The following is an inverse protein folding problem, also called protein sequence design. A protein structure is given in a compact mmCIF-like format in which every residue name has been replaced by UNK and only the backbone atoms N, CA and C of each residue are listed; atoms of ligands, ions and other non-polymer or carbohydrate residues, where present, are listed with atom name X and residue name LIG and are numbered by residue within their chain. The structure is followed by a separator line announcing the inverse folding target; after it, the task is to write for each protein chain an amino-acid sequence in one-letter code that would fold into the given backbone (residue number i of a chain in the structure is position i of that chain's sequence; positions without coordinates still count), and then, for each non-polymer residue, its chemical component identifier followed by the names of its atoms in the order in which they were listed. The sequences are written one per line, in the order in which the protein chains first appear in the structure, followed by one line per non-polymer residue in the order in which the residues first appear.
data_IF_150218518001
#
_entry.id   IF_150218518001
#
_cell.length_a   1.000
_cell.length_b   1.000
_cell.length_c   1.000
_cell.angle_alpha   90.00
_cell.angle_beta   90.00
_cell.angle_gamma   90.00
#
_symmetry.space_group_name_H-M   'P 1'
#
loop_
_entity.id
_entity.type
_entity.pdbx_description
1 polymer ?
#
# COMPACT_ATOMS: atom_id res chain seq x y z
N UNK A 1 25.53 -25.47 -10.91
CA UNK A 1 24.38 -26.34 -10.48
C UNK A 1 23.81 -26.27 -8.48
N UNK A 2 22.69 -26.04 -8.89
CA UNK A 2 22.37 -26.21 -7.46
C UNK A 2 22.66 -27.63 -6.58
N UNK A 3 22.64 -27.88 -4.87
CA UNK A 3 22.79 -28.92 -4.26
C UNK A 3 21.54 -29.51 -4.29
N UNK A 4 21.50 -31.13 -4.31
CA UNK A 4 20.37 -32.27 -4.35
C UNK A 4 19.16 -31.37 -3.33
N UNK A 5 17.92 -31.17 -3.74
CA UNK A 5 16.95 -32.05 -2.87
C UNK A 5 17.16 -32.68 -1.80
N UNK A 6 17.95 -32.61 -0.38
CA UNK A 6 17.59 -33.41 0.69
C UNK A 6 16.01 -34.04 1.60
N UNK A 7 15.83 -34.83 1.54
CA UNK A 7 14.36 -34.95 1.69
C UNK A 7 14.40 -34.70 3.51
N UNK A 8 13.61 -34.33 3.81
CA UNK A 8 13.04 -34.01 5.31
C UNK A 8 13.14 -35.29 6.03
N UNK A 9 14.19 -35.58 6.28
CA UNK A 9 14.84 -36.26 7.72
C UNK A 9 14.47 -35.57 8.53
N UNK A 10 13.47 -36.52 9.88
CA UNK A 10 13.20 -36.05 10.98
C UNK A 10 14.75 -36.50 11.85
N UNK A 11 15.63 -35.84 11.96
CA UNK A 11 16.61 -35.79 12.74
C UNK A 11 17.11 -35.06 14.54
N UNK A 12 16.29 -35.48 14.89
CA UNK A 12 16.33 -34.23 16.60
C UNK A 12 18.02 -34.68 16.68
N UNK A 13 18.63 -33.59 16.07
CA UNK A 13 19.97 -33.35 16.90
C UNK A 13 19.78 -32.23 17.62
N UNK A 14 19.86 -32.69 18.99
CA UNK A 14 19.77 -31.58 19.91
C UNK A 14 21.37 -30.86 20.29
N UNK A 15 21.76 -30.22 19.13
CA UNK A 15 22.47 -29.15 18.75
C UNK A 15 22.41 -28.16 20.08
N UNK A 16 22.86 -28.41 21.06
CA UNK A 16 22.59 -27.22 22.31
C UNK A 16 23.50 -26.41 21.90
N UNK A 17 23.53 -25.65 20.64
CA UNK A 17 23.95 -24.27 20.83
C UNK A 17 22.79 -23.40 21.40
N UNK A 18 23.13 -22.89 22.13
CA UNK A 18 22.36 -21.88 23.12
C UNK A 18 22.17 -20.46 22.46
N UNK A 19 20.83 -20.63 22.22
CA UNK A 19 20.38 -19.64 21.72
C UNK A 19 19.94 -17.97 21.82
N UNK A 20 20.75 -17.65 22.08
CA UNK A 20 21.59 -16.12 22.19
C UNK A 20 20.54 -15.50 21.26
N UNK A 21 19.84 -14.62 22.22
CA UNK A 21 19.23 -13.34 21.40
C UNK A 21 20.15 -12.71 20.48
N UNK A 22 19.84 -12.71 19.35
CA UNK A 22 20.64 -11.75 18.36
C UNK A 22 20.85 -10.24 18.39
N UNK A 23 19.81 -9.64 19.17
CA UNK A 23 19.81 -8.52 19.41
C UNK A 23 19.22 -8.10 21.09
N UNK A 24 19.90 -7.29 21.79
CA UNK A 24 19.93 -6.68 23.17
C UNK A 24 20.10 -5.25 22.97
N UNK A 25 19.31 -4.40 24.26
CA UNK A 25 19.71 -3.30 24.63
C UNK A 25 20.28 -3.50 25.85
N UNK A 26 21.21 -2.26 26.17
CA UNK A 26 21.60 -2.61 27.52
C UNK A 26 22.48 -1.25 27.07
N UNK A 27 22.28 -0.45 28.70
CA UNK A 27 22.71 0.92 28.98
C UNK A 27 22.44 2.09 27.79
N UNK A 28 21.20 2.15 27.00
CA UNK A 28 20.84 2.81 26.27
C UNK A 28 21.49 1.88 24.78
N UNK A 29 21.88 1.01 24.64
CA UNK A 29 22.70 0.50 23.47
C UNK A 29 22.35 -0.32 22.68
N UNK A 30 21.41 -0.23 21.28
CA UNK A 30 21.26 -1.05 20.79
C UNK A 30 22.27 -2.02 19.82
N UNK A 31 21.89 -3.56 20.40
CA UNK A 31 23.57 -3.90 19.41
C UNK A 31 22.72 -5.50 18.74
N UNK A 32 23.38 -5.67 17.79
CA UNK A 32 23.52 -6.76 17.16
C UNK A 32 24.52 -7.77 17.74
N UNK A 33 24.48 -9.14 18.23
CA UNK A 33 25.83 -10.18 18.71
C UNK A 33 27.00 -8.84 18.67
N UNK A 34 26.59 -8.11 20.08
CA UNK A 34 27.58 -7.15 20.58
C UNK A 34 27.91 -6.08 19.75
N UNK A 35 27.84 -6.24 18.93
CA UNK A 35 27.98 -4.91 17.49
C UNK A 35 27.39 -3.58 17.82
N UNK A 36 27.35 -2.66 18.39
CA UNK A 36 26.65 -1.32 18.50
C UNK A 36 25.82 -0.96 17.25
N UNK A 37 24.60 -0.81 17.61
CA UNK A 37 23.52 -0.24 15.84
C UNK A 37 22.89 1.06 15.95
N UNK A 38 22.87 1.49 17.76
CA UNK A 38 21.80 2.42 17.88
C UNK A 38 22.32 2.63 19.68
N UNK A 39 22.87 3.65 19.60
CA UNK A 39 23.10 4.23 20.77
C UNK A 39 22.50 5.38 21.27
N UNK A 40 22.26 5.94 22.79
CA UNK A 40 21.36 6.93 23.40
C UNK A 40 20.44 6.77 23.38
N UNK A 41 19.80 5.48 23.28
CA UNK A 41 18.19 5.22 23.37
C UNK A 41 17.59 5.37 24.09
N UNK A 42 16.57 6.89 24.45
CA UNK A 42 15.68 6.74 25.22
C UNK A 42 15.35 5.48 26.36
N UNK A 43 14.93 5.83 27.57
CA UNK A 43 14.05 4.88 29.05
C UNK A 43 12.98 4.39 28.19
N UNK A 44 12.00 6.17 27.56
CA UNK A 44 10.91 5.76 27.30
C UNK A 44 10.43 4.52 26.12
N UNK A 45 11.84 4.03 25.34
CA UNK A 45 11.61 2.90 24.36
C UNK A 45 11.84 1.82 24.78
N UNK A 46 10.24 0.55 25.22
CA UNK A 46 10.56 -0.91 25.54
C UNK A 46 11.32 -1.38 24.74
N UNK A 47 11.83 -2.82 24.75
CA UNK A 47 12.86 -3.77 24.05
C UNK A 47 11.97 -4.84 24.17
N UNK A 48 10.99 -5.29 23.23
CA UNK A 48 10.35 -6.63 23.41
C UNK A 48 10.54 -7.62 22.41
N UNK A 49 10.67 -8.93 22.94
CA UNK A 49 10.35 -10.31 22.33
C UNK A 49 9.37 -10.54 21.19
N UNK A 50 9.38 -11.47 20.27
CA UNK A 50 7.97 -11.65 19.69
C UNK A 50 6.67 -12.45 20.91
N UNK A 51 7.51 -13.30 21.64
CA UNK A 51 7.06 -13.92 22.52
C UNK A 51 6.06 -13.41 23.76
N UNK A 52 6.15 -12.00 23.74
CA UNK A 52 5.51 -10.55 24.75
C UNK A 52 5.03 -10.19 24.16
N UNK A 53 4.65 -10.10 23.09
CA UNK A 53 3.75 -9.13 22.16
C UNK A 53 2.45 -10.32 21.44
N UNK A 54 2.72 -11.59 21.02
CA UNK A 54 2.02 -12.50 20.40
C UNK A 54 1.79 -14.14 21.32
N UNK A 55 0.58 -13.05 22.43
CA UNK A 55 0.32 -14.35 23.62
C UNK A 55 -0.61 -15.46 23.20
N UNK A 56 -1.47 -14.82 22.53
CA UNK A 56 -2.75 -15.77 21.40
C UNK A 56 -2.08 -15.34 19.94
N UNK A 57 -2.53 -16.44 18.84
CA UNK A 57 -2.71 -16.12 17.47
C UNK A 57 -3.53 -17.40 17.17
N UNK A 58 -4.01 -16.48 16.03
CA UNK A 58 -5.18 -17.38 15.40
C UNK A 58 -4.20 -18.46 13.82
N UNK A 59 -3.00 -18.18 13.98
CA UNK A 59 -2.09 -18.54 12.99
C UNK A 59 -1.57 -19.88 13.19
N UNK A 60 -1.65 -20.80 11.94
CA UNK A 60 -2.17 -22.45 11.71
C UNK A 60 -0.51 -22.65 12.96
N UNK A 61 -0.64 -24.03 13.66
CA UNK A 61 0.17 -24.05 14.15
C UNK A 61 1.82 -24.49 13.75
N UNK A 62 1.84 -24.93 13.00
CA UNK A 62 3.45 -24.96 12.24
C UNK A 62 4.19 -23.91 11.59
N UNK A 63 3.10 -22.57 11.82
CA UNK A 63 3.33 -21.25 11.23
C UNK A 63 3.98 -20.66 12.24
N UNK A 64 3.13 -20.88 13.57
CA UNK A 64 3.27 -20.39 14.81
C UNK A 64 4.55 -20.93 15.13
N UNK A 65 4.43 -22.22 14.87
CA UNK A 65 6.17 -22.81 15.56
C UNK A 65 7.32 -22.42 15.13
N UNK A 66 7.31 -22.37 13.53
CA UNK A 66 8.34 -21.29 13.01
C UNK A 66 8.54 -20.08 13.73
N UNK A 67 7.55 -19.02 13.84
CA UNK A 67 7.82 -18.00 13.82
C UNK A 67 8.23 -18.24 15.58
N UNK A 68 8.03 -18.79 16.33
CA UNK A 68 8.51 -19.01 17.59
C UNK A 68 9.89 -19.19 17.53
N UNK A 69 10.16 -20.55 16.54
CA UNK A 69 11.64 -21.42 16.77
C UNK A 69 12.67 -20.05 15.97
N UNK A 70 12.12 -18.90 15.40
CA UNK A 70 13.19 -18.38 14.54
C UNK A 70 13.31 -16.90 15.01
N UNK A 71 12.13 -16.73 16.02
CA UNK A 71 11.96 -15.37 17.25
C UNK A 71 13.35 -14.65 17.68
N UNK A 72 14.62 -15.07 17.61
CA UNK A 72 15.53 -15.09 18.21
C UNK A 72 16.32 -14.17 17.45
N UNK A 73 15.84 -14.08 16.05
CA UNK A 73 16.75 -13.29 14.77
C UNK A 73 15.47 -12.04 14.90
N UNK A 74 14.63 -11.19 15.90
CA UNK A 74 14.32 -10.04 15.32
C UNK A 74 13.45 -10.21 17.02
N UNK A 75 13.28 -8.14 17.08
CA UNK A 75 13.04 -7.73 18.17
C UNK A 75 12.37 -6.43 18.11
N UNK A 76 10.97 -5.67 18.71
CA UNK A 76 10.08 -5.00 18.46
C UNK A 76 11.06 -3.67 19.27
N UNK A 77 10.86 -2.56 18.97
CA UNK A 77 11.04 -1.40 19.59
C UNK A 77 9.96 -0.84 19.57
N UNK A 78 9.20 -0.71 20.99
CA UNK A 78 7.67 0.22 21.23
C UNK A 78 8.32 0.96 22.52
N UNK A 79 7.62 2.44 21.77
CA UNK A 79 7.40 3.18 22.94
C UNK A 79 6.15 3.60 23.13
N UNK A 80 6.03 4.04 24.04
CA UNK A 80 4.26 4.37 24.92
C UNK A 80 3.90 6.26 25.40
N UNK A 81 3.17 6.62 24.92
CA UNK A 81 3.28 8.13 25.37
C UNK A 81 1.12 7.98 25.86
N UNK A 82 1.55 8.36 27.22
CA UNK A 82 0.39 8.20 27.93
C UNK A 82 -1.08 9.52 27.34
N UNK A 83 -0.70 10.68 26.77
CA UNK A 83 -1.87 11.24 25.83
C UNK A 83 -1.58 10.82 24.67
N UNK A 84 -2.87 10.69 23.54
CA UNK A 84 -2.82 10.48 22.11
C UNK A 84 -2.55 12.24 21.41
N UNK A 85 -1.91 11.91 20.75
CA UNK A 85 -1.97 13.23 19.74
C UNK A 85 -1.42 13.18 18.48
N UNK A 86 -2.00 13.80 17.31
CA UNK A 86 -1.60 13.82 15.63
C UNK A 86 -0.44 13.38 15.53
N UNK A 87 0.82 14.41 16.63
CA UNK A 87 1.99 14.36 16.26
C UNK A 87 2.65 13.56 17.74
N UNK A 88 3.08 12.15 17.50
CA UNK A 88 4.35 11.66 18.59
C UNK A 88 5.62 11.90 18.52
N UNK A 89 6.88 12.79 18.58
CA UNK A 89 7.95 12.77 18.14
C UNK A 89 8.45 12.16 19.44
N UNK A 90 9.25 10.80 19.02
CA UNK A 90 9.84 10.22 20.06
C UNK A 90 11.91 10.02 19.32
N UNK A 91 12.98 9.51 20.00
CA UNK A 91 14.27 9.43 19.52
C UNK A 91 14.00 7.87 19.72
N UNK A 92 15.20 7.21 18.52
CA UNK A 92 15.02 5.80 18.51
C UNK A 92 16.28 5.39 18.91
N UNK A 93 17.35 6.50 19.09
CA UNK A 93 18.71 6.67 19.61
C UNK A 93 19.71 7.40 18.41
N UNK A 94 20.64 7.24 18.45
CA UNK A 94 21.94 7.68 17.54
C UNK A 94 22.63 7.04 16.97
N UNK A 95 23.44 7.14 15.53
CA UNK A 95 24.18 6.32 14.48
C UNK A 95 25.27 6.70 13.71
N UNK A 96 26.42 6.56 13.98
CA UNK A 96 27.24 7.44 12.66
C UNK A 96 28.37 6.27 12.31
N UNK A 97 28.75 6.79 11.20
CA UNK A 97 29.64 5.67 10.79
C UNK A 97 29.25 3.68 10.46
N UNK A 98 27.75 4.12 9.99
CA UNK A 98 27.57 2.59 10.05
C UNK A 98 26.66 3.02 8.51
N UNK A 99 26.78 2.07 7.17
CA UNK A 99 26.72 2.74 5.99
C UNK A 99 24.93 1.61 6.27
N UNK A 100 23.88 2.97 5.13
CA UNK A 100 22.79 2.07 5.64
C UNK A 100 21.98 2.43 3.78
N UNK A 101 21.30 1.94 3.06
CA UNK A 101 19.77 2.13 2.60
C UNK A 101 18.84 2.29 3.28
N UNK A 102 18.34 3.15 2.22
CA UNK A 102 16.80 4.03 3.21
C UNK A 102 15.85 3.61 2.36
N UNK A 103 14.03 3.96 2.39
CA UNK A 103 13.79 4.55 1.11
C UNK A 103 12.60 5.65 2.59
N UNK A 104 12.32 6.90 1.68
CA UNK A 104 12.06 8.05 2.48
C UNK A 104 10.86 8.30 1.17
N UNK A 105 9.29 9.22 2.13
CA UNK A 105 8.60 9.91 1.51
C UNK A 105 8.68 11.35 0.85
N UNK A 106 8.95 11.25 -0.29
CA UNK A 106 9.52 12.87 -0.44
C UNK A 106 8.83 13.99 -1.23
N UNK A 107 7.59 13.09 -1.56
CA UNK A 107 5.98 13.56 -1.59
C UNK A 107 5.39 12.35 -1.38
N UNK A 108 3.33 13.18 -0.45
CA UNK A 108 2.57 12.28 0.50
C UNK A 108 2.55 11.39 -0.66
N UNK A 109 2.45 11.03 -1.73
CA UNK A 109 2.03 9.62 -2.56
C UNK A 109 3.43 8.94 -3.07
N UNK A 110 4.96 9.64 -3.33
CA UNK A 110 6.30 9.29 -3.74
C UNK A 110 7.21 8.72 -2.93
N UNK A 111 7.70 7.71 -2.84
CA UNK A 111 8.81 7.64 -1.98
C UNK A 111 10.36 6.93 -2.95
N UNK A 112 11.34 7.57 -2.70
CA UNK A 112 12.52 6.99 -3.33
C UNK A 112 13.78 6.70 -2.74
N UNK A 113 14.62 5.79 -2.84
CA UNK A 113 16.02 5.75 -2.12
C UNK A 113 16.83 6.56 -1.87
N UNK A 114 17.64 6.67 -0.28
CA UNK A 114 18.35 6.92 -0.01
C UNK A 114 19.58 6.64 0.79
N UNK A 115 20.64 6.44 0.42
CA UNK A 115 21.80 5.91 1.14
C UNK A 115 22.91 7.10 1.58
N UNK A 116 23.27 6.34 3.05
CA UNK A 116 23.89 7.33 3.92
C UNK A 116 24.93 6.84 4.90
N UNK A 117 25.37 7.36 5.96
CA UNK A 117 26.43 6.59 6.82
C UNK A 117 26.60 7.32 8.53
N UNK A 118 25.53 8.61 8.38
CA UNK A 118 24.72 8.90 10.12
C UNK A 118 23.19 9.22 9.99
N UNK A 119 22.95 9.53 11.06
CA UNK A 119 21.41 9.69 11.42
C UNK A 119 21.28 11.17 11.13
N UNK A 120 22.41 12.14 10.78
CA UNK A 120 22.38 12.86 9.88
C UNK A 120 21.64 12.97 8.37
N UNK A 121 22.48 12.03 7.93
CA UNK A 121 21.57 11.65 5.91
C UNK A 121 20.00 10.97 6.22
N UNK A 122 20.11 10.66 6.93
CA UNK A 122 18.42 10.38 7.43
C UNK A 122 17.50 11.40 7.23
N UNK A 123 16.73 10.95 6.21
CA UNK A 123 15.70 12.00 4.92
C UNK A 123 14.16 11.91 6.06
N UNK A 124 13.56 13.03 6.26
CA UNK A 124 12.57 13.23 6.79
C UNK A 124 11.48 12.13 6.12
N UNK A 125 10.40 11.85 6.91
CA UNK A 125 9.68 10.36 6.38
C UNK A 125 10.30 9.23 5.58
N UNK A 126 11.34 8.76 6.45
CA UNK A 126 11.97 7.55 6.21
C UNK A 126 10.82 6.17 6.24
N UNK A 127 10.76 5.90 5.27
CA UNK A 127 9.69 4.39 5.66
C UNK A 127 10.51 3.09 6.37
N UNK A 128 11.50 2.77 6.01
CA UNK A 128 12.11 2.05 6.38
C UNK A 128 13.90 1.99 6.14
N UNK A 129 14.88 1.82 7.20
CA UNK A 129 16.06 1.74 6.64
C UNK A 129 16.62 0.29 7.24
N UNK A 130 17.87 0.38 5.92
CA UNK A 130 18.91 -1.44 5.95
C UNK A 130 20.18 -0.74 6.62
N UNK A 131 20.84 -1.12 7.93
CA UNK A 131 22.04 -1.00 7.85
C UNK A 131 22.97 -1.90 7.28
N UNK A 132 23.99 -1.86 7.43
CA UNK A 132 25.48 -3.00 6.66
C UNK A 132 25.75 -2.82 8.04
N UNK A 133 26.20 -4.39 7.95
CA UNK A 133 26.91 -4.87 9.48
C UNK A 133 27.97 -6.04 9.17
N UNK A 134 29.19 -5.50 8.88
CA UNK A 134 29.78 -6.50 8.14
C UNK A 134 30.50 -7.23 9.29
N UNK A 135 30.86 -6.28 10.17
CA UNK A 135 31.62 -7.20 11.38
C UNK A 135 30.89 -8.36 11.43
N UNK A 136 29.53 -9.12 11.10
CA UNK A 136 28.60 -10.31 11.14
C UNK A 136 28.56 -11.10 9.94
N UNK A 137 28.93 -9.97 9.10
CA UNK A 137 28.40 -10.34 7.42
C UNK A 137 26.93 -10.53 7.47
N UNK A 138 26.10 -9.38 7.83
CA UNK A 138 24.30 -9.28 8.17
C UNK A 138 23.87 -7.96 7.94
N UNK A 139 23.00 -7.85 7.21
CA UNK A 139 22.02 -6.39 7.31
C UNK A 139 21.19 -6.87 8.40
N UNK A 140 20.73 -5.59 9.28
CA UNK A 140 19.90 -5.11 9.98
C UNK A 140 18.62 -4.20 9.24
N UNK A 141 17.68 -4.21 9.06
CA UNK A 141 16.51 -4.12 8.61
C UNK A 141 15.91 -3.44 10.02
N UNK A 142 15.51 -2.09 10.18
CA UNK A 142 14.31 -1.50 11.12
C UNK A 142 12.88 -1.24 10.06
N UNK A 143 12.00 -1.90 9.93
CA UNK A 143 10.81 -1.41 9.72
C UNK A 143 9.36 -0.84 10.34
N UNK A 144 9.30 0.33 10.79
CA UNK A 144 8.14 0.79 11.25
C UNK A 144 6.58 0.14 10.95
N UNK A 145 6.19 -1.27 11.62
CA UNK A 145 4.72 -1.83 11.49
C UNK A 145 4.14 -0.87 11.84
N UNK A 146 3.36 -0.71 11.07
CA UNK A 146 1.69 -0.48 10.97
C UNK A 146 1.03 -1.52 10.73
N UNK A 147 -0.19 -1.74 11.53
CA UNK A 147 -0.90 -3.32 11.36
C UNK A 147 -1.79 -3.07 10.27
N UNK A 148 -2.62 -4.49 9.61
CA UNK A 148 -3.73 -4.47 9.08
C UNK A 148 -3.70 -5.26 7.32
N UNK A 149 -4.41 -4.67 6.29
CA UNK A 149 -4.83 -4.84 5.09
C UNK A 149 -5.12 -5.95 4.48
N UNK A 150 -4.66 -6.06 2.88
CA UNK A 150 -5.50 -6.54 1.89
C UNK A 150 -4.72 -6.83 0.59
N UNK A 151 -4.62 -7.04 -0.70
CA UNK A 151 -5.79 -7.44 -2.17
C UNK A 151 -4.57 -7.01 -3.57
N UNK A 152 -4.70 -7.86 -4.69
CA UNK A 152 -5.42 -9.26 -5.10
C UNK A 152 -4.73 -9.21 -6.70
N UNK A 153 -4.66 -8.37 -7.54
CA UNK A 153 -4.96 -9.52 -8.93
C UNK A 153 -3.23 -8.81 -9.75
N UNK A 154 -3.22 -7.92 -10.49
CA UNK A 154 -1.89 -8.03 -11.39
C UNK A 154 -0.09 -8.48 -10.44
N UNK A 155 -0.50 -8.57 -8.75
CA UNK A 155 -0.10 -9.53 -8.16
C UNK A 155 -0.11 -10.63 -8.58
N UNK A 156 -0.85 -11.58 -8.84
CA UNK A 156 -0.80 -12.86 -9.76
C UNK A 156 0.51 -13.21 -10.64
N UNK A 157 0.30 -12.62 -11.21
CA UNK A 157 1.72 -12.53 -12.25
C UNK A 157 2.68 -11.86 -11.74
N UNK A 158 2.76 -11.43 -10.93
CA UNK A 158 3.57 -10.64 -10.17
C UNK A 158 4.43 -11.55 -9.54
N UNK A 159 3.43 -12.68 -8.06
CA UNK A 159 4.05 -13.59 -7.71
C UNK A 159 3.65 -14.56 -8.28
N UNK A 160 3.83 -15.51 -9.03
CA UNK A 160 3.81 -16.34 -9.96
C UNK A 160 5.23 -16.21 -10.73
N UNK A 161 5.61 -15.02 -11.23
CA UNK A 161 6.97 -14.73 -11.56
C UNK A 161 8.22 -14.92 -10.70
N UNK A 162 7.60 -14.98 -9.58
CA UNK A 162 8.60 -14.87 -8.38
C UNK A 162 8.69 -16.38 -8.05
N UNK A 163 7.51 -17.02 -7.79
CA UNK A 163 7.54 -18.36 -7.68
C UNK A 163 7.96 -18.97 -8.67
N UNK A 164 7.82 -18.83 -10.02
CA UNK A 164 8.82 -19.38 -11.33
C UNK A 164 10.28 -19.43 -10.99
N UNK A 165 10.44 -18.43 -10.51
CA UNK A 165 11.90 -17.96 -10.30
C UNK A 165 12.46 -18.43 -8.95
N UNK A 166 12.14 -19.69 -8.23
CA UNK A 166 12.19 -20.45 -7.46
C UNK A 166 11.67 -19.38 -5.99
N UNK A 167 11.34 -18.58 -5.32
CA UNK A 167 11.05 -17.64 -5.03
C UNK A 167 9.83 -17.76 -3.98
N UNK A 168 9.69 -18.57 -3.05
CA UNK A 168 8.54 -18.72 -1.80
C UNK A 168 8.19 -17.36 -1.15
N UNK A 169 6.56 -16.57 -1.97
CA UNK A 169 6.42 -15.38 -1.56
C UNK A 169 5.41 -15.63 -0.21
N UNK A 170 5.79 -15.54 1.22
CA UNK A 170 5.80 -15.57 2.06
C UNK A 170 5.03 -14.45 2.40
N UNK A 171 4.73 -13.09 1.96
CA UNK A 171 4.29 -11.97 2.35
C UNK A 171 4.20 -10.98 1.58
N UNK A 172 2.96 -10.76 1.13
CA UNK A 172 2.28 -10.33 -0.19
C UNK A 172 1.88 -8.65 0.26
N UNK A 173 2.97 -7.51 0.31
CA UNK A 173 1.86 -5.93 0.14
C UNK A 173 1.42 -6.09 -1.19
N UNK A 174 0.25 -4.87 -1.07
CA UNK A 174 -0.14 -4.01 -2.03
C UNK A 174 -0.25 -2.60 -1.68
N UNK A 175 -0.44 -1.84 -2.73
CA UNK A 175 -0.70 -0.80 -2.35
C UNK A 175 -1.97 0.02 -3.46
N UNK A 176 -2.62 1.29 -2.83
CA UNK A 176 -3.94 1.56 -3.54
C UNK A 176 -4.88 0.28 -4.74
N UNK A 177 -5.54 1.35 -5.17
CA UNK A 177 -5.85 0.79 -6.74
C UNK A 177 -7.29 -0.14 -5.92
N UNK A 178 -7.69 0.25 -4.89
CA UNK A 178 -8.24 -0.99 -4.35
C UNK A 178 -10.10 -0.44 -3.82
N UNK A 179 -10.15 1.31 -3.43
CA UNK A 179 -11.23 1.91 -3.34
C UNK A 179 -12.37 2.09 -4.76
N UNK A 180 -13.11 2.28 -3.89
CA UNK A 180 -14.70 2.37 -4.59
C UNK A 180 -14.64 3.95 -5.06
N UNK A 181 -13.82 4.73 -6.08
CA UNK A 181 -13.40 5.99 -6.21
C UNK A 181 -14.75 6.29 -6.80
N UNK A 182 -15.23 7.70 -7.32
CA UNK A 182 -15.63 8.42 -7.79
C UNK A 182 -15.94 9.80 -8.17
N UNK A 183 -15.90 10.46 -9.55
CA UNK A 183 -15.98 11.84 -9.63
C UNK A 183 -17.69 12.63 -8.50
N UNK A 184 -17.44 14.30 -8.37
CA UNK A 184 -18.72 14.49 -7.97
C UNK A 184 -19.95 14.75 -9.12
N UNK A 185 -19.34 14.95 -10.14
CA UNK A 185 -20.24 14.93 -11.43
C UNK A 185 -20.80 13.60 -11.69
N UNK A 186 -20.52 12.49 -11.26
CA UNK A 186 -20.54 11.47 -12.04
C UNK A 186 -21.69 10.38 -11.76
N UNK A 187 -22.61 9.29 -12.24
CA UNK A 187 -23.52 8.67 -11.19
C UNK A 187 -22.77 8.40 -9.78
N UNK A 188 -23.51 8.67 -9.01
CA UNK A 188 -23.43 8.38 -7.49
C UNK A 188 -22.92 6.70 -6.85
N UNK A 189 -23.31 5.84 -8.17
CA UNK A 189 -23.49 4.31 -7.33
C UNK A 189 -22.64 3.51 -7.78
N UNK A 190 -21.70 4.01 -9.22
CA UNK A 190 -20.56 3.25 -10.46
C UNK A 190 -19.17 4.10 -9.68
N UNK A 191 -18.74 3.37 -9.98
CA UNK A 191 -16.67 3.60 -9.87
C UNK A 191 -16.54 4.54 -11.38
N UNK A 192 -15.73 4.98 -11.14
CA UNK A 192 -15.21 6.47 -12.23
C UNK A 192 -13.83 5.69 -12.91
N UNK A 193 -14.41 5.49 -14.40
CA UNK A 193 -13.98 4.72 -14.94
C UNK A 193 -12.61 5.07 -15.59
N UNK A 194 -11.35 4.48 -16.42
CA UNK A 194 -10.47 4.94 -17.12
C UNK A 194 -9.20 5.87 -15.97
N UNK A 195 -9.55 5.98 -14.77
CA UNK A 195 -8.31 6.75 -13.85
C UNK A 195 -7.05 5.98 -14.14
N UNK A 196 -6.15 6.63 -14.84
CA UNK A 196 -4.82 6.42 -15.08
C UNK A 196 -4.08 7.17 -14.31
N UNK A 197 -3.64 8.19 -14.01
CA UNK A 197 -2.78 9.41 -13.33
C UNK A 197 -2.66 9.08 -11.77
N UNK A 198 -1.89 9.26 -11.39
CA UNK A 198 -2.39 9.52 -9.85
C UNK A 198 -2.85 10.83 -9.63
N UNK A 199 -1.91 11.86 -10.38
CA UNK A 199 -2.39 13.04 -9.41
C UNK A 199 -4.01 13.86 -10.34
N UNK A 200 -4.64 12.82 -11.01
CA UNK A 200 -5.97 13.05 -11.94
C UNK A 200 -7.06 12.19 -10.87
N UNK A 201 -6.61 11.22 -10.33
CA UNK A 201 -7.61 10.67 -9.57
C UNK A 201 -7.52 11.34 -8.09
N UNK A 202 -7.11 12.30 -7.86
CA UNK A 202 -6.90 13.06 -6.85
C UNK A 202 -8.54 14.07 -6.48
N UNK A 203 -9.09 14.06 -7.68
CA UNK A 203 -10.38 15.08 -7.82
C UNK A 203 -11.81 14.22 -7.81
N UNK A 204 -10.95 12.57 -7.24
CA UNK A 204 -12.31 11.62 -7.11
C UNK A 204 -12.45 11.30 -5.27
N UNK A 205 -14.11 10.71 -5.17
CA UNK A 205 -13.74 10.16 -3.68
C UNK A 205 -14.16 8.91 -3.39
N UNK A 206 -14.31 8.34 -2.32
CA UNK A 206 -14.99 7.28 -2.23
C UNK A 206 -16.56 7.55 -2.40
N UNK A 207 -17.13 7.22 -2.86
CA UNK A 207 -18.67 6.78 -2.48
C UNK A 207 -19.01 5.95 -1.92
N UNK A 208 -18.24 4.25 -1.68
CA UNK A 208 -18.38 3.65 -0.64
C UNK A 208 -17.53 2.51 -0.13
N UNK A 209 -17.65 1.86 0.70
CA UNK A 209 -16.29 1.00 1.11
C UNK A 209 -16.78 -0.31 1.26
N UNK A 210 -17.14 -1.15 0.28
CA UNK A 210 -16.71 -2.43 -0.44
C UNK A 210 -15.87 -1.80 -1.96
N UNK A 211 -15.37 -3.56 -2.27
CA UNK A 211 -14.31 -3.24 -3.45
C UNK A 211 -15.35 -2.56 -4.68
N UNK A 212 -13.81 -1.87 -5.19
CA UNK A 212 -14.22 -1.45 -6.60
C UNK A 212 -14.36 -2.44 -7.70
N UNK A 213 -15.10 -2.26 -9.00
CA UNK A 213 -15.62 -2.93 -9.96
C UNK A 213 -14.71 -3.85 -10.16
N UNK A 214 -13.24 -3.78 -10.83
CA UNK A 214 -11.92 -4.58 -11.02
C UNK A 214 -12.13 -6.01 -10.33
N UNK A 215 -12.55 -5.66 -8.41
CA UNK A 215 -12.08 -6.51 -7.65
C UNK A 215 -13.71 -7.56 -7.02
N UNK A 216 -14.65 -6.54 -7.55
CA UNK A 216 -16.35 -6.74 -7.17
C UNK A 216 -16.56 -8.17 -8.29
N UNK A 217 -16.10 -7.81 -9.61
CA UNK A 217 -15.99 -8.67 -10.60
C UNK A 217 -15.85 -10.11 -10.61
N UNK A 218 -14.78 -10.14 -10.04
CA UNK A 218 -13.64 -11.30 -9.56
C UNK A 218 -14.41 -12.64 -9.24
N UNK A 219 -14.99 -13.70 -10.13
CA UNK A 219 -14.75 -15.09 -10.00
C UNK A 219 -14.15 -16.22 -9.32
N UNK A 220 -14.14 -16.44 -8.28
CA UNK A 220 -13.85 -17.61 -7.70
C UNK A 220 -13.33 -18.82 -8.46
N UNK A 221 -12.03 -19.26 -8.65
CA UNK A 221 -11.36 -20.01 -9.57
C UNK A 221 -10.58 -19.11 -10.85
N UNK A 222 -10.61 -18.09 -11.30
CA UNK A 222 -10.54 -17.34 -12.61
C UNK A 222 -9.01 -16.99 -12.95
N UNK A 223 -8.23 -17.24 -11.80
CA UNK A 223 -7.33 -17.29 -12.12
C UNK A 223 -6.27 -18.81 -11.75
N UNK A 224 -7.37 -19.89 -11.81
CA UNK A 224 -6.78 -21.25 -11.12
C UNK A 224 -6.81 -22.09 -12.61
N UNK A 225 -7.59 -21.96 -13.67
CA UNK A 225 -7.57 -22.39 -14.59
C UNK A 225 -6.95 -22.36 -15.73
N UNK A 226 -6.73 -23.29 -16.84
CA UNK A 226 -6.10 -23.00 -18.20
C UNK A 226 -6.64 -21.26 -18.79
N UNK A 227 -7.80 -21.14 -18.77
CA UNK A 227 -8.66 -20.00 -19.55
C UNK A 227 -8.36 -18.51 -18.23
N UNK A 228 -7.24 -18.52 -17.93
CA UNK A 228 -6.70 -17.42 -17.39
C UNK A 228 -7.03 -16.18 -17.98
N UNK A 229 -7.47 -14.90 -17.77
CA UNK A 229 -7.61 -13.83 -18.39
C UNK A 229 -5.60 -12.96 -18.77
N UNK A 230 -5.63 -13.50 -19.71
CA UNK A 230 -4.47 -12.77 -20.43
C UNK A 230 -3.90 -11.57 -20.17
N UNK A 231 -2.78 -11.42 -19.39
CA UNK A 231 -2.16 -10.29 -18.68
C UNK A 231 -1.24 -9.40 -19.62
N UNK A 232 -1.53 -8.70 -20.26
CA UNK A 232 -0.47 -7.77 -21.37
C UNK A 232 0.25 -6.93 -20.54
N UNK A 233 1.46 -6.87 -20.21
CA UNK A 233 2.68 -5.98 -19.21
C UNK A 233 3.12 -4.84 -19.82
N UNK A 234 2.59 -4.52 -21.15
CA UNK A 234 2.87 -3.72 -21.89
C UNK A 234 1.41 -2.63 -21.89
N UNK A 235 0.07 -2.73 -21.38
CA UNK A 235 -0.84 -1.93 -21.69
C UNK A 235 -0.83 -0.99 -20.53
N UNK A 236 -0.48 -1.31 -19.59
CA UNK A 236 -0.27 -0.23 -18.03
C UNK A 236 0.13 0.80 -18.65
N UNK A 237 2.09 0.53 -19.53
CA UNK A 237 2.44 1.50 -19.86
C UNK A 237 1.94 2.55 -20.49
N UNK A 238 1.13 1.36 -21.96
CA UNK A 238 0.76 2.13 -23.33
C UNK A 238 -0.30 3.16 -22.45
N UNK A 239 -1.39 2.87 -21.37
CA UNK A 239 -2.16 3.98 -20.88
C UNK A 239 -1.85 4.91 -20.36
N UNK A 240 -0.61 4.96 -19.58
CA UNK A 240 0.24 5.75 -18.84
C UNK A 240 0.90 7.30 -19.44
N UNK A 241 1.50 6.23 -20.80
CA UNK A 241 2.15 7.29 -22.19
C UNK A 241 0.72 7.82 -22.55
N UNK A 242 -0.37 7.56 -23.07
CA UNK A 242 -1.19 8.27 -23.38
C UNK A 242 -2.14 9.07 -22.45
N UNK A 243 -1.99 8.95 -21.43
CA UNK A 243 -2.70 10.07 -20.20
C UNK A 243 -1.88 11.15 -20.05
N UNK A 244 -0.61 11.05 -20.26
CA UNK A 244 0.43 11.48 -19.92
C UNK A 244 0.25 12.94 -21.48
N UNK A 245 -0.15 12.40 -21.98
CA UNK A 245 -0.03 13.32 -23.54
C UNK A 245 -1.45 14.20 -23.48
N UNK A 246 -2.89 13.00 -22.65
CA UNK A 246 -4.02 14.11 -21.99
C UNK A 246 -3.64 15.42 -21.49
N UNK A 247 -2.60 15.02 -20.32
CA UNK A 247 -1.76 15.95 -19.07
C UNK A 247 -1.36 17.06 -19.81
N UNK A 248 -0.21 16.71 -20.67
CA UNK A 248 0.29 17.79 -21.19
C UNK A 248 -0.24 18.66 -22.43
N UNK A 249 -1.70 17.93 -23.14
CA UNK A 249 -2.31 18.94 -24.07
C UNK A 249 -3.39 19.62 -22.68
N UNK A 250 -3.95 19.27 -22.20
CA UNK A 250 -4.51 20.41 -20.77
C UNK A 250 -3.37 21.46 -20.59
N UNK A 251 -2.42 21.12 -20.25
CA UNK A 251 -1.29 22.33 -19.80
C UNK A 251 -1.34 23.21 -21.02
N UNK A 252 -1.05 22.80 -22.13
CA UNK A 252 -1.06 23.61 -23.57
C UNK A 252 -2.33 24.49 -23.85
N UNK A 253 -3.50 23.93 -23.06
CA UNK A 253 -4.47 24.43 -22.71
C UNK A 253 -4.99 25.99 -22.04
N UNK A 254 -4.46 25.40 -20.74
CA UNK A 254 -4.72 26.18 -19.75
C UNK A 254 -3.05 27.67 -20.18
N UNK A 255 -2.37 27.28 -20.44
CA UNK A 255 -1.04 28.04 -20.79
C UNK A 255 -1.45 29.04 -22.06
N UNK A 256 -2.03 28.72 -23.09
CA UNK A 256 -2.64 29.44 -24.40
C UNK A 256 -3.88 30.44 -23.56
N UNK A 257 -4.83 29.65 -22.58
CA UNK A 257 -5.59 30.79 -22.28
C UNK A 257 -4.91 31.62 -21.47
N UNK A 258 -3.71 31.24 -20.58
CA UNK A 258 -3.20 32.36 -19.71
C UNK A 258 -2.48 33.40 -20.58
N UNK A 259 -2.19 33.08 -21.54
CA UNK A 259 -1.69 34.39 -22.48
C UNK A 259 -2.87 34.80 -23.46
N UNK A 260 -3.97 34.96 -23.12
CA UNK A 260 -5.23 35.46 -23.91
C UNK A 260 -5.52 34.89 -25.35
N UNK A 261 -5.06 33.82 -25.43
CA UNK A 261 -5.61 33.05 -27.14
C UNK A 261 -7.15 32.87 -27.26
N UNK A 262 -8.02 33.90 -27.25
CA UNK A 262 -9.09 33.23 -27.59
C UNK A 262 -10.03 32.38 -28.28
N UNK A 263 -9.37 31.69 -29.34
CA UNK A 263 -9.36 30.56 -30.03
C UNK A 263 -8.68 29.38 -29.63
N UNK A 264 -9.41 27.87 -28.91
CA UNK A 264 -8.80 27.00 -27.98
C UNK A 264 -9.25 26.15 -28.47
N UNK A 265 -9.85 25.86 -29.67
CA UNK A 265 -11.15 24.74 -30.46
C UNK A 265 -9.82 23.79 -30.97
N UNK A 266 -8.94 23.94 -31.20
CA UNK A 266 -7.98 23.13 -32.08
C UNK A 266 -7.25 22.19 -30.58
N UNK A 267 -7.45 22.77 -29.51
CA UNK A 267 -6.62 21.95 -28.47
C UNK A 267 -7.90 21.12 -27.34
N UNK A 268 -8.87 21.61 -27.74
CA UNK A 268 -10.16 21.09 -26.97
C UNK A 268 -10.27 19.49 -27.71
N UNK A 269 -10.53 19.72 -29.01
CA UNK A 269 -10.27 18.74 -30.37
C UNK A 269 -9.40 17.84 -30.25
N UNK A 270 -8.09 18.33 -29.93
CA UNK A 270 -6.86 17.29 -29.71
C UNK A 270 -7.16 16.33 -28.17
N UNK A 271 -7.19 17.25 -27.53
CA UNK A 271 -7.59 16.93 -25.93
C UNK A 271 -8.65 15.69 -25.81
N UNK A 272 -9.71 15.77 -26.48
CA UNK A 272 -11.14 15.00 -26.57
C UNK A 272 -10.66 13.89 -27.52
N UNK A 273 -10.49 14.33 -28.54
CA UNK A 273 -9.24 13.39 -29.75
C UNK A 273 -8.58 12.26 -28.89
N UNK A 274 -7.84 12.36 -27.66
CA UNK A 274 -6.64 11.55 -27.00
C UNK A 274 -7.35 11.08 -25.68
N UNK A 275 -8.31 11.72 -25.47
CA UNK A 275 -9.64 10.65 -24.24
C UNK A 275 -10.21 9.56 -24.77
N UNK A 276 -10.65 9.89 -26.55
CA UNK A 276 -11.65 8.95 -26.94
C UNK A 276 -10.61 7.53 -27.30
N UNK A 277 -9.36 7.95 -27.57
CA UNK A 277 -8.18 7.06 -27.87
C UNK A 277 -8.00 6.19 -26.97
N UNK A 278 -7.72 6.92 -25.11
CA UNK A 278 -7.33 6.27 -24.24
C UNK A 278 -8.27 5.04 -23.49
N UNK A 279 -9.81 5.37 -24.15
CA UNK A 279 -11.03 4.94 -23.67
C UNK A 279 -11.28 3.61 -24.61
N UNK A 280 -10.92 3.93 -25.80
CA UNK A 280 -10.22 2.82 -26.70
C UNK A 280 -9.39 1.79 -26.62
N UNK A 281 -8.24 2.14 -25.91
CA UNK A 281 -7.38 1.62 -25.41
C UNK A 281 -7.25 0.68 -24.10
N UNK A 282 -8.38 1.15 -22.92
CA UNK A 282 -8.97 0.47 -22.42
C UNK A 282 -10.15 -0.46 -22.60
N UNK A 283 -10.54 -0.46 -23.95
CA UNK A 283 -11.00 -1.27 -24.88
C UNK A 283 -12.53 -1.68 -23.89
N UNK A 284 -13.66 -2.59 -25.01
CA UNK A 284 -14.84 -2.45 -24.77
C UNK A 284 -14.57 -3.62 -24.12
N UNK A 285 -14.38 -3.39 -22.31
CA UNK A 285 -14.61 -4.86 -21.28
C UNK A 285 -16.07 -4.66 -21.44
N UNK A 286 -16.75 -6.33 -21.55
CA UNK A 286 -17.41 -7.09 -22.42
C UNK A 286 -19.01 -6.29 -21.70
N UNK A 287 -19.95 -5.08 -22.62
CA UNK A 287 -21.36 -5.18 -22.66
C UNK A 287 -22.23 -6.62 -21.72
N UNK A 288 -21.50 -7.83 -22.26
CA UNK A 288 -22.40 -9.18 -22.67
C UNK A 288 -21.31 -10.18 -21.21
N UNK A 289 -21.77 -9.98 -20.32
CA UNK A 289 -21.97 -10.60 -18.78
C UNK A 289 -22.84 -9.98 -17.81
N UNK A 290 -23.60 -10.84 -16.82
CA UNK A 290 -24.35 -10.44 -15.73
C UNK A 290 -25.15 -9.05 -15.93
N UNK A 291 -26.33 -8.97 -16.07
CA UNK A 291 -27.96 -8.59 -15.79
C UNK A 291 -27.28 -8.74 -13.88
N UNK A 292 -26.95 -7.88 -13.03
CA UNK A 292 -26.72 -7.69 -11.61
C UNK A 292 -27.94 -8.10 -11.32
N UNK A 293 -27.82 -9.52 -10.19
CA UNK A 293 -29.83 -9.76 -9.82
C UNK A 293 -29.39 -8.82 -8.80
N UNK A 294 -30.55 -7.59 -8.57
CA UNK A 294 -31.21 -7.02 -7.82
C UNK A 294 -31.88 -7.41 -7.05
N UNK A 295 -31.43 -8.44 -6.13
CA UNK A 295 -32.43 -8.95 -4.57
C UNK A 295 -31.32 -9.35 -3.84
N UNK A 296 -32.04 -9.78 -2.38
CA UNK A 296 -31.52 -10.31 -1.33
C UNK A 296 -31.26 -11.21 -1.02
N UNK A 297 -30.60 -11.85 0.16
CA UNK A 297 -30.30 -13.03 0.90
C UNK A 297 -29.79 -13.98 0.29
N UNK A 298 -28.82 -14.20 -0.59
CA UNK A 298 -27.79 -15.01 -1.64
C UNK A 298 -26.65 -14.40 -1.73
N UNK A 299 -25.77 -14.01 -1.42
CA UNK A 299 -24.24 -13.65 -1.19
C UNK A 299 -23.28 -14.81 -1.17
N UNK A 300 -23.52 -15.50 -2.25
CA UNK A 300 -22.78 -16.46 -2.33
C UNK A 300 -20.69 -16.28 -2.45
N UNK A 301 -19.89 -17.32 -1.47
CA UNK A 301 -18.90 -16.91 -0.99
C UNK A 301 -17.68 -17.31 -2.29
N UNK A 302 -18.12 -17.10 -3.48
CA UNK A 302 -17.28 -17.56 -4.63
C UNK A 302 -16.94 -16.02 -5.45
N UNK A 303 -17.71 -14.70 -5.11
CA UNK A 303 -17.32 -13.37 -5.84
C UNK A 303 -16.52 -12.58 -5.45
N UNK A 304 -15.88 -11.28 -5.82
CA UNK A 304 -15.46 -10.52 -5.25
C UNK A 304 -14.32 -10.95 -4.49
N UNK A 305 -13.73 -9.97 -4.20
CA UNK A 305 -11.79 -9.93 -3.09
C UNK A 305 -12.23 -10.90 -2.03
N UNK A 306 -13.38 -11.86 -1.56
CA UNK A 306 -12.97 -13.09 -0.48
C UNK A 306 -12.63 -14.39 -1.22
N UNK A 307 -13.07 -14.21 -2.72
CA UNK A 307 -12.63 -15.44 -3.64
C UNK A 307 -11.18 -15.33 -3.62
N UNK A 308 -10.94 -14.16 -4.43
CA UNK A 308 -9.31 -13.84 -4.86
C UNK A 308 -9.05 -14.17 -3.39
N UNK A 309 -8.70 -13.41 -2.27
CA UNK A 309 -7.86 -13.71 -1.32
C UNK A 309 -7.50 -15.35 -1.45
N UNK A 310 -8.84 -16.08 -1.10
CA UNK A 310 -8.27 -17.46 -1.20
C UNK A 310 -8.01 -18.14 -1.82
N UNK A 311 -8.10 -17.80 -3.11
CA UNK A 311 -7.71 -18.68 -4.45
C UNK A 311 -5.87 -18.12 -4.35
N UNK A 312 -5.32 -16.76 -4.51
CA UNK A 312 -4.23 -16.66 -4.07
C UNK A 312 -3.27 -17.58 -2.78
N UNK A 313 -4.10 -17.78 -1.58
CA UNK A 313 -4.02 -18.93 -0.73
C UNK A 313 -4.12 -20.14 -0.98
N UNK A 314 -4.59 -20.77 -2.16
CA UNK A 314 -4.89 -22.25 -3.29
C UNK A 314 -3.28 -22.27 -3.94
N UNK A 315 -3.05 -21.14 -4.61
CA UNK A 315 -1.97 -21.09 -5.43
C UNK A 315 -0.73 -21.16 -5.04
N UNK A 316 -0.38 -20.07 -4.14
CA UNK A 316 0.85 -20.23 -3.67
C UNK A 316 1.09 -20.99 -2.36
N UNK A 317 1.48 -21.89 -2.44
CA UNK A 317 1.44 -22.57 -1.26
C UNK A 317 2.81 -22.05 -0.26
N UNK A 318 2.13 -20.92 0.91
CA UNK A 318 3.25 -20.66 1.64
C UNK A 318 2.91 -18.96 1.77
N UNK A 319 1.92 -18.98 1.40
CA UNK A 319 1.67 -17.16 1.35
C UNK A 319 0.86 -17.37 2.52
N UNK A 320 1.43 -16.61 3.54
CA UNK A 320 1.08 -16.70 5.01
C UNK A 320 0.46 -15.38 5.43
N UNK A 321 0.63 -14.18 4.62
CA UNK A 321 -0.43 -12.86 5.08
C UNK A 321 -0.59 -12.02 3.70
N UNK A 322 -1.71 -11.15 3.46
CA UNK A 322 -1.85 -10.45 2.75
C UNK A 322 -2.47 -8.72 2.69
N UNK A 323 -0.93 -8.29 2.41
CA UNK A 323 -1.63 -6.51 2.96
C UNK A 323 -1.83 -5.18 2.17
N UNK A 324 -2.73 -4.30 1.33
CA UNK A 324 -2.64 -3.00 1.08
C UNK A 324 -1.96 -1.91 1.94
N UNK A 325 -2.36 -0.97 1.12
CA UNK A 325 -2.21 0.42 2.36
C UNK A 325 -4.20 1.16 2.17
N UNK A 326 -4.41 1.33 3.46
CA UNK A 326 -5.11 2.56 3.34
C UNK A 326 -4.81 3.84 3.99
N UNK A 327 -5.43 4.96 3.75
CA UNK A 327 -4.79 6.12 4.31
C UNK A 327 -6.04 7.33 4.39
N UNK A 328 -6.05 7.70 5.28
CA UNK A 328 -7.00 9.06 5.82
C UNK A 328 -7.63 9.48 4.82
N UNK A 329 -7.06 10.03 3.41
CA UNK A 329 -7.60 10.72 2.41
C UNK A 329 -7.38 9.81 1.66
N UNK A 330 -5.84 9.36 1.44
CA UNK A 330 -6.13 8.53 0.36
C UNK A 330 -5.03 9.32 -1.01
N UNK A 331 -5.27 8.61 -2.24
CA UNK A 331 -4.83 8.89 -3.55
C UNK A 331 -5.97 9.51 -4.08
N UNK A 332 -7.40 10.41 -3.17
CA UNK A 332 -8.26 11.00 -3.51
C UNK A 332 -8.61 11.42 -2.67
N UNK A 333 -10.22 12.51 -2.96
CA UNK A 333 -10.08 13.80 -2.05
C UNK A 333 -11.07 13.21 -0.74
N UNK A 334 -10.43 12.53 -0.06
CA UNK A 334 -11.51 11.86 0.50
C UNK A 334 -13.32 11.07 0.09
N UNK A 335 -13.98 11.36 1.33
CA UNK A 335 -15.36 10.68 1.29
C UNK A 335 -16.77 11.60 0.30
N UNK A 336 -16.85 11.01 -0.63
CA UNK A 336 -18.06 11.46 -1.52
C UNK A 336 -19.52 12.26 -0.45
N UNK A 337 -19.94 13.25 -0.40
CA UNK A 337 -20.74 13.66 0.45
C UNK A 337 -22.12 12.91 -0.54
N UNK A 338 -23.19 12.43 0.70
CA UNK A 338 -24.32 12.33 0.50
C UNK A 338 -24.13 10.54 -0.55
N UNK A 339 -23.59 9.44 -0.81
CA UNK A 339 -23.55 8.40 -0.82
C UNK A 339 -23.17 7.08 0.06
N UNK A 340 -23.00 7.83 0.87
CA UNK A 340 -22.80 6.74 2.17
C UNK A 340 -23.61 6.90 3.48
N UNK A 341 -23.42 6.42 4.95
CA UNK A 341 -24.04 6.68 5.97
C UNK A 341 -23.16 7.67 6.92
N UNK A 342 -22.06 8.13 6.30
CA UNK A 342 -21.48 9.20 7.03
C UNK A 342 -21.89 10.39 6.42
N UNK A 343 -21.76 11.76 7.28
CA UNK A 343 -21.88 13.00 7.66
C UNK A 343 -20.61 13.31 6.75
N UNK A 344 -20.14 12.97 5.42
CA UNK A 344 -19.39 14.11 4.70
C UNK A 344 -19.39 15.38 4.36
N UNK A 345 -18.58 16.13 4.06
CA UNK A 345 -18.79 17.48 3.44
C UNK A 345 -17.21 17.66 2.79
N UNK A 346 -17.40 18.53 1.54
CA UNK A 346 -16.64 19.46 0.82
C UNK A 346 -16.25 20.35 1.20
N UNK A 347 -14.93 20.60 1.20
CA UNK A 347 -13.89 21.45 2.35
C UNK A 347 -12.64 21.92 1.38
N UNK A 348 -12.90 22.96 0.99
CA UNK A 348 -11.81 23.85 0.07
C UNK A 348 -10.41 23.61 0.73
N UNK A 349 -9.54 23.00 -0.06
CA UNK A 349 -7.89 23.11 0.46
C UNK A 349 -7.30 23.85 0.37
N UNK A 350 -6.98 24.86 1.53
CA UNK A 350 -5.84 25.81 1.59
C UNK A 350 -4.44 25.71 1.68
N UNK A 351 -3.56 25.69 0.44
CA UNK A 351 -2.28 25.45 1.00
C UNK A 351 -1.41 26.34 1.68
N UNK A 352 -0.67 26.32 2.58
CA UNK A 352 0.07 27.11 3.15
C UNK A 352 1.20 27.27 1.95
N UNK A 353 1.56 28.76 2.54
CA UNK A 353 2.80 29.38 1.61
C UNK A 353 3.86 28.94 1.65
N UNK A 354 4.21 28.32 2.53
CA UNK A 354 5.25 27.57 2.68
C UNK A 354 5.40 25.98 1.51
N UNK A 355 4.08 25.90 1.10
CA UNK A 355 4.10 24.52 1.02
C UNK A 355 3.83 24.85 -0.94
N UNK A 356 3.28 25.77 -0.81
CA UNK A 356 3.17 26.51 -2.54
C UNK A 356 4.16 27.14 -3.28
N UNK A 357 5.08 27.61 -2.16
CA UNK A 357 6.17 28.55 -2.37
C UNK A 357 7.49 27.37 -3.01
N UNK A 358 7.27 26.30 -2.23
CA UNK A 358 8.20 24.60 -2.58
C UNK A 358 7.84 23.73 -3.88
N UNK A 359 6.70 23.48 -3.89
CA UNK A 359 5.85 22.63 -4.35
C UNK A 359 5.20 22.60 -5.43
N UNK A 360 5.49 22.79 -6.76
CA UNK A 360 4.37 22.44 -8.01
C UNK A 360 3.96 21.06 -8.08
N UNK A 361 3.15 20.36 -8.34
CA UNK A 361 3.05 18.96 -8.30
C UNK A 361 1.29 18.85 -8.98
N UNK A 362 1.31 17.71 -9.58
CA UNK A 362 -0.48 17.68 -10.65
C UNK A 362 -1.37 17.01 -9.08
N UNK A 363 -0.75 16.28 -8.48
CA UNK A 363 -1.91 15.88 -6.98
C UNK A 363 -1.90 17.05 -6.48
N UNK A 364 -1.18 18.18 -5.75
CA UNK A 364 -1.51 19.12 -5.21
C UNK A 364 -2.13 19.91 -5.76
N UNK A 365 -1.74 20.14 -7.33
CA UNK A 365 -2.85 20.98 -7.97
C UNK A 365 -4.36 20.40 -7.92
N UNK A 366 -4.82 19.49 -8.15
CA UNK A 366 -6.16 18.63 -8.36
C UNK A 366 -6.41 18.19 -6.93
N UNK A 367 -5.44 18.35 -5.76
CA UNK A 367 -6.62 18.08 -4.79
C UNK A 367 -6.98 19.82 -4.15
N UNK A 368 -6.34 20.89 -4.47
CA UNK A 368 -6.87 22.54 -4.66
C UNK A 368 -8.33 22.52 -5.32
N UNK A 369 -7.81 22.18 -6.49
CA UNK A 369 -8.89 22.38 -7.45
C UNK A 369 -10.77 21.50 -7.24
N UNK A 370 -10.25 20.32 -6.44
CA UNK A 370 -11.31 19.14 -6.23
C UNK A 370 -11.71 19.65 -4.69
N UNK A 371 -10.78 19.67 -4.01
CA UNK A 371 -11.12 19.98 -2.39
C UNK A 371 -11.26 18.54 -2.03
N UNK A 372 -11.63 18.98 -0.68
CA UNK A 372 -11.56 17.70 0.14
C UNK A 372 -12.98 16.84 0.77
N UNK A 373 -13.20 15.93 0.19
CA UNK A 373 -14.30 15.27 1.16
C UNK A 373 -14.12 15.03 2.48
N UNK A 374 -14.51 15.41 3.77
CA UNK A 374 -13.78 15.39 5.09
C UNK A 374 -15.34 15.09 5.76
N UNK A 375 -15.00 13.95 6.40
CA UNK A 375 -16.24 12.92 7.70
C UNK A 375 -16.38 13.67 8.71
N UNK A 376 -17.37 13.67 9.50
CA UNK A 376 -17.21 14.51 10.55
C UNK A 376 -16.32 13.55 11.43
N UNK A 377 -15.69 14.50 12.41
CA UNK A 377 -14.95 14.15 13.29
C UNK A 377 -15.40 12.81 14.24
N UNK A 378 -16.40 13.02 14.84
CA UNK A 378 -17.04 12.05 15.69
C UNK A 378 -17.70 10.47 15.11
N UNK A 379 -17.48 10.72 13.86
CA UNK A 379 -17.47 9.59 13.11
C UNK A 379 -16.09 8.80 12.35
N UNK A 380 -14.82 8.95 12.54
CA UNK A 380 -14.23 8.94 12.15
C UNK A 380 -13.61 7.06 12.98
N UNK A 381 -14.58 6.57 13.57
CA UNK A 381 -13.86 5.22 14.58
C UNK A 381 -15.34 4.30 12.78
N UNK A 382 -16.61 4.92 13.38
CA UNK A 382 -17.11 4.26 11.92
C UNK A 382 -16.81 4.71 10.62
N UNK A 383 -16.28 5.50 10.43
CA UNK A 383 -15.58 5.63 8.74
C UNK A 383 -14.24 4.54 8.89
N UNK A 384 -13.38 4.41 9.46
CA UNK A 384 -12.17 3.15 9.84
C UNK A 384 -12.95 1.76 9.41
N UNK A 385 -14.09 1.85 10.71
CA UNK A 385 -14.04 0.38 10.90
C UNK A 385 -15.57 -0.23 9.72
N UNK A 386 -16.11 0.63 9.13
CA UNK A 386 -17.30 0.71 8.42
C UNK A 386 -15.99 0.34 6.63
N UNK A 387 -15.13 0.39 6.38
CA UNK A 387 -13.73 0.42 5.48
C UNK A 387 -13.72 -0.82 5.35
N UNK A 388 -13.87 -2.03 4.48
CA UNK A 388 -13.89 -3.13 4.43
C UNK A 388 -14.49 -4.29 5.55
N UNK A 389 -15.12 -3.52 6.27
CA UNK A 389 -15.82 -4.32 7.56
C UNK A 389 -16.43 -5.60 7.19
N UNK A 390 -17.24 -5.75 6.12
CA UNK A 390 -17.22 -7.53 5.36
C UNK A 390 -16.84 -8.29 5.35
N UNK A 391 -15.45 -7.84 5.01
CA UNK A 391 -14.23 -9.01 5.48
C UNK A 391 -13.40 -9.59 6.78
N UNK A 392 -13.97 -9.00 7.78
CA UNK A 392 -13.84 -9.49 9.20
C UNK A 392 -14.31 -10.28 9.53
N UNK A 393 -15.36 -10.49 9.32
CA UNK A 393 -16.26 -12.12 9.57
C UNK A 393 -15.42 -13.43 8.32
N UNK A 394 -14.71 -13.60 9.18
CA UNK A 394 -13.91 -15.03 8.57
C UNK A 394 -14.60 -16.44 9.64
#
# INVERSE_FOLDING_TARGET
MAPPNDPVNSIFHVLSSERYNLFELVDGKLRVRNVPLLTKIPSTITFKSVSSICQSTDAPLPLFQRVKSQSFKGRFLKFSKEKSSERLMNSLGRFSGRDFLSIFRFKTWWSTQCVGNSGFDLRMETQWIMFDVPEINSYVVIIPIIKGKFRTYGIWHGVNKFSDGGLSTRFLIIDDGSQSMNLDGQNPNEDAKNLVLGGTQMIARLHRFDECEKFRKYKGGSMLGPDSPPFNPKKPKMLISKAIEIEFAEKALNKAAQFGITDLSQYDDQIEKSKRELDEMFGREGKNSSKGCANSSCKSKNFGLKAFTRDLRTNFKGLDDIYISHVLCGAWGGVRSGTTHLASKIVPCKLSHGLGGTMDDLAVVKIVEGSIGLVHPDQAEDFYDSIYSYLSTI
#
